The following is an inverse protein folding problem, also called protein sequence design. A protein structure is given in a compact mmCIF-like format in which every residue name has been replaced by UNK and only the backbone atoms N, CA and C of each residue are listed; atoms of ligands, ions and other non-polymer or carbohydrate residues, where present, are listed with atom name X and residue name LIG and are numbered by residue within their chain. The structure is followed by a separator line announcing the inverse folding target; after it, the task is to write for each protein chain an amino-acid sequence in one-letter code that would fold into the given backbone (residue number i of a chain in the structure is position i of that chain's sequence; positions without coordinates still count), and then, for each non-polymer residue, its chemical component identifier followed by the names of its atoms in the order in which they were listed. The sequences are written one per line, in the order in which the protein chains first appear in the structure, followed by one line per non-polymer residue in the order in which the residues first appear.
data_IF_834681598226
#
_entry.id   IF_834681598226
#
_cell.length_a   1.000
_cell.length_b   1.000
_cell.length_c   1.000
_cell.angle_alpha   90.00
_cell.angle_beta   90.00
_cell.angle_gamma   90.00
#
_symmetry.space_group_name_H-M   'P 1'
#
loop_
_entity.id
_entity.type
_entity.pdbx_description
1 polymer ?
#
# COMPACT_ATOMS: atom_id res chain seq x y z
N UNK A 1 -9.64 23.18 -10.23
CA UNK A 1 -9.26 21.81 -10.67
C UNK A 1 -10.20 20.48 -10.17
N UNK A 2 -11.10 19.93 -11.15
CA UNK A 2 -11.97 19.14 -10.61
C UNK A 2 -11.84 18.08 -10.73
N UNK A 3 -12.26 17.14 -10.03
CA UNK A 3 -12.56 15.93 -9.74
C UNK A 3 -12.20 14.82 -10.91
N UNK A 4 -12.32 15.21 -11.93
CA UNK A 4 -12.77 14.58 -13.45
C UNK A 4 -10.75 14.36 -13.73
N UNK A 5 -10.27 15.51 -13.26
CA UNK A 5 -8.60 15.32 -13.32
C UNK A 5 -7.81 14.33 -12.39
N UNK A 6 -8.56 13.89 -11.33
CA UNK A 6 -8.24 12.94 -10.01
C UNK A 6 -8.33 11.38 -11.50
N UNK A 7 -9.70 11.48 -11.42
CA UNK A 7 -10.78 10.20 -11.96
C UNK A 7 -9.45 9.76 -13.16
N UNK A 8 -9.22 10.50 -13.96
CA UNK A 8 -8.14 10.01 -15.26
C UNK A 8 -6.72 9.83 -14.74
N UNK A 9 -6.16 10.31 -13.96
CA UNK A 9 -4.63 9.98 -13.49
C UNK A 9 -4.90 8.50 -12.70
N UNK A 10 -6.12 8.47 -11.92
CA UNK A 10 -6.47 6.95 -11.49
C UNK A 10 -6.31 5.85 -12.24
N UNK A 11 -7.54 6.17 -13.55
CA UNK A 11 -7.54 5.55 -14.67
C UNK A 11 -6.15 5.29 -15.42
N UNK A 12 -5.44 5.49 -15.33
CA UNK A 12 -4.17 6.25 -16.05
C UNK A 12 -3.23 5.11 -15.09
N UNK A 13 -2.84 5.06 -13.85
CA UNK A 13 -2.03 4.20 -13.37
C UNK A 13 -2.80 2.79 -13.17
N UNK A 14 -4.07 2.67 -12.88
CA UNK A 14 -4.58 1.26 -13.21
C UNK A 14 -4.20 0.46 -14.18
N UNK A 15 -4.37 1.82 -15.47
CA UNK A 15 -3.71 0.74 -16.84
C UNK A 15 -2.18 0.77 -16.54
N UNK A 16 -1.24 1.51 -16.51
CA UNK A 16 -0.06 0.94 -16.03
C UNK A 16 0.33 -0.19 -15.33
N UNK A 17 -1.01 -0.18 -14.41
CA UNK A 17 0.21 -1.50 -13.49
C UNK A 17 -0.45 -2.94 -14.10
N UNK A 18 -1.75 -2.58 -14.81
CA UNK A 18 -2.17 -4.07 -15.56
C UNK A 18 -1.08 -4.24 -16.84
N UNK A 19 -0.51 -3.49 -17.37
CA UNK A 19 0.40 -3.77 -18.27
C UNK A 19 1.74 -4.06 -18.04
N UNK A 20 2.09 -3.52 -16.06
CA UNK A 20 3.17 -4.19 -15.38
C UNK A 20 3.21 -6.08 -15.02
N UNK A 21 1.89 -5.59 -14.51
CA UNK A 21 1.56 -7.22 -14.46
C UNK A 21 1.89 -7.97 -15.83
N UNK A 22 1.52 -7.78 -16.59
CA UNK A 22 1.19 -8.29 -18.14
C UNK A 22 2.97 -8.52 -18.44
N UNK A 23 3.62 -7.50 -17.98
CA UNK A 23 5.54 -7.58 -18.75
C UNK A 23 5.86 -8.70 -17.73
N UNK A 24 5.88 -8.43 -16.02
CA UNK A 24 6.17 -9.55 -14.99
C UNK A 24 5.31 -11.04 -15.47
N UNK A 25 4.17 -11.33 -15.84
CA UNK A 25 4.06 -12.50 -16.60
C UNK A 25 4.76 -13.01 -17.42
N UNK A 26 5.17 -12.73 -18.30
CA UNK A 26 6.11 -12.94 -19.66
C UNK A 26 7.50 -13.40 -18.89
N UNK A 27 7.81 -13.30 -17.46
CA UNK A 27 9.18 -13.49 -17.17
C UNK A 27 9.57 -14.31 -16.58
N UNK A 28 10.19 -15.55 -16.76
CA UNK A 28 10.83 -16.64 -15.37
C UNK A 28 10.13 -16.33 -14.12
N UNK A 29 9.49 -17.58 -13.46
CA UNK A 29 8.87 -18.16 -12.45
C UNK A 29 10.60 -17.87 -11.18
N UNK A 30 11.23 -17.94 -11.29
CA UNK A 30 12.50 -17.75 -10.14
C UNK A 30 12.96 -15.86 -10.57
N UNK A 31 12.76 -15.72 -11.34
CA UNK A 31 12.94 -14.02 -11.74
C UNK A 31 11.53 -13.60 -11.26
N UNK A 32 10.48 -13.51 -11.37
CA UNK A 32 9.01 -13.32 -10.78
C UNK A 32 9.56 -13.50 -9.04
N UNK A 33 9.83 -14.64 -8.14
CA UNK A 33 9.77 -14.83 -7.04
C UNK A 33 11.20 -13.81 -6.37
N UNK A 34 12.08 -13.42 -7.55
CA UNK A 34 12.90 -12.47 -6.71
C UNK A 34 13.13 -11.57 -6.99
N UNK A 35 12.32 -11.13 -7.55
CA UNK A 35 12.42 -9.76 -7.88
C UNK A 35 10.34 -8.95 -7.96
N UNK A 36 9.67 -9.77 -7.94
CA UNK A 36 8.81 -9.83 -7.69
C UNK A 36 7.70 -8.52 -7.17
N UNK A 37 6.81 -7.76 -7.56
CA UNK A 37 5.90 -6.80 -7.02
C UNK A 37 4.80 -6.91 -6.64
N UNK A 38 4.68 -6.71 -5.22
CA UNK A 38 3.28 -6.62 -4.86
C UNK A 38 2.71 -5.09 -5.15
N UNK A 39 1.32 -4.92 -5.47
CA UNK A 39 0.54 -3.00 -5.34
C UNK A 39 0.46 -3.42 -4.00
N UNK A 40 0.83 -2.73 -2.96
CA UNK A 40 0.63 -2.87 -1.50
C UNK A 40 0.07 -1.10 -1.63
N UNK A 41 -1.31 -1.52 -0.79
CA UNK A 41 -1.84 0.29 -0.75
C UNK A 41 -1.00 0.58 0.73
N UNK A 42 -0.44 1.63 0.67
CA UNK A 42 0.35 2.11 1.60
C UNK A 42 -0.65 3.09 2.28
N UNK A 43 -1.06 3.56 3.58
CA UNK A 43 -2.00 3.96 4.12
C UNK A 43 -1.78 5.53 4.20
N UNK A 44 -0.58 5.62 4.68
CA UNK A 44 -0.13 7.19 5.12
C UNK A 44 0.07 7.36 3.46
N UNK A 45 1.10 6.71 2.41
CA UNK A 45 1.79 7.15 1.11
C UNK A 45 0.35 7.72 0.10
N UNK A 46 -0.26 6.84 0.16
CA UNK A 46 -1.63 6.88 -1.07
C UNK A 46 -2.20 7.53 -0.48
N UNK A 47 -2.77 7.82 0.37
CA UNK A 47 -3.99 9.03 1.36
C UNK A 47 -3.39 9.65 1.99
N UNK A 48 -3.18 11.04 1.96
CA UNK A 48 -2.24 12.11 2.03
C UNK A 48 -3.48 12.62 3.78
N UNK A 49 -2.90 12.00 4.22
CA UNK A 49 -3.53 12.08 6.11
C UNK A 49 -2.19 12.61 6.95
N UNK A 50 -1.66 13.75 7.02
CA UNK A 50 -0.83 13.89 7.96
C UNK A 50 -1.33 13.93 9.72
N UNK A 51 -0.66 12.83 10.14
CA UNK A 51 -1.16 12.38 11.47
C UNK A 51 0.13 12.89 12.87
N UNK A 52 -0.25 12.90 13.97
CA UNK A 52 0.67 13.57 14.87
C UNK A 52 0.22 12.90 16.35
N UNK A 53 0.86 12.22 16.98
CA UNK A 53 0.15 11.17 18.36
C UNK A 53 0.93 11.98 19.50
N UNK A 54 -0.12 11.89 20.30
CA UNK A 54 0.69 12.72 21.42
C UNK A 54 1.98 11.76 22.49
N UNK A 55 1.59 10.56 22.00
CA UNK A 55 2.62 9.56 22.58
C UNK A 55 3.10 8.50 21.40
N UNK A 56 3.44 7.65 21.62
CA UNK A 56 3.96 6.33 21.40
C UNK A 56 2.50 5.09 21.78
N UNK A 57 2.04 5.26 22.82
CA UNK A 57 1.19 4.22 22.81
C UNK A 57 -0.06 4.62 22.14
N UNK A 58 -0.38 6.22 21.88
CA UNK A 58 -1.37 6.45 21.32
C UNK A 58 -1.51 6.21 19.97
N UNK A 59 -0.32 6.15 19.40
CA UNK A 59 -0.05 6.02 17.85
C UNK A 59 -0.11 4.46 17.73
N UNK A 60 0.44 3.26 18.51
CA UNK A 60 0.34 2.13 18.46
C UNK A 60 -1.37 1.28 18.94
N UNK A 61 -2.32 2.07 20.03
CA UNK A 61 -3.69 2.29 19.76
C UNK A 61 -4.23 2.22 18.40
N UNK A 62 -4.04 3.75 18.01
CA UNK A 62 -4.60 3.76 16.98
C UNK A 62 -4.23 3.08 15.90
N UNK A 63 -2.89 2.72 15.15
CA UNK A 63 -2.59 1.35 14.61
C UNK A 63 -3.19 -0.01 14.91
N UNK A 64 -3.27 -0.77 15.75
CA UNK A 64 -4.04 -1.35 16.02
C UNK A 64 -5.75 -1.30 16.09
N UNK A 65 -6.07 -0.55 16.21
CA UNK A 65 -8.17 -0.36 15.69
C UNK A 65 -7.66 0.07 14.20
N UNK A 66 -7.07 0.69 13.49
CA UNK A 66 -7.23 1.66 12.09
C UNK A 66 -6.87 0.48 11.05
N UNK A 67 -5.52 0.04 11.46
CA UNK A 67 -4.75 -0.87 10.23
C UNK A 67 -5.00 -2.33 10.33
N UNK A 68 -5.13 -2.17 9.10
CA UNK A 68 -4.97 -3.95 8.85
C UNK A 68 -3.70 -4.65 9.17
N UNK A 69 -3.91 -5.89 10.22
CA UNK A 69 -2.73 -6.53 10.55
C UNK A 69 -1.81 -7.31 9.19
N UNK A 70 -1.75 -7.54 8.16
CA UNK A 70 -1.20 -7.31 7.24
C UNK A 70 0.25 -6.15 7.21
N UNK A 71 -0.21 -5.21 7.83
CA UNK A 71 0.77 -4.31 7.52
C UNK A 71 1.97 -3.92 8.38
N UNK A 72 1.72 -5.05 9.69
CA UNK A 72 2.72 -5.00 10.57
C UNK A 72 3.04 -4.26 11.93
N UNK A 73 2.16 -3.46 12.21
CA UNK A 73 1.85 -2.21 13.01
C UNK A 73 1.29 -2.51 14.24
N UNK A 74 0.71 -3.86 14.31
CA UNK A 74 0.36 -4.74 15.34
C UNK A 74 1.38 -5.11 16.38
N UNK A 75 1.20 -5.09 17.32
CA UNK A 75 2.31 -5.69 18.56
C UNK A 75 2.54 -7.18 18.43
N UNK A 76 3.66 -6.97 18.79
CA UNK A 76 3.93 -9.08 18.72
C UNK A 76 3.60 -9.81 19.22
N UNK A 77 2.70 -11.11 18.68
CA UNK A 77 2.65 -11.95 19.43
C UNK A 77 3.39 -12.15 20.90
N UNK A 78 2.81 -12.79 22.15
CA UNK A 78 3.14 -13.17 23.20
C UNK A 78 3.79 -15.14 22.40
N UNK A 79 4.84 -15.17 23.10
CA UNK A 79 5.25 -16.14 23.06
C UNK A 79 4.75 -17.46 23.96
#
# INVERSE_FOLDING_TARGET
MTVIQITDREAAEAQAFREQCRRQMARPIATRMKYGWCRVKRPVLDTPSTRVFPSTQAYREWCAANLPAYLGYQSAPLE
#
